data_IF_375917061880
#
_entry.id   IF_375917061880
#
_cell.length_a   1.000
_cell.length_b   1.000
_cell.length_c   1.000
_cell.angle_alpha   90.00
_cell.angle_beta   90.00
_cell.angle_gamma   90.00
#
_symmetry.space_group_name_H-M   'P 1'
#
loop_
_entity.id
_entity.type
_entity.pdbx_description
1 polymer ?
#
# COMPACT_ATOMS: atom_id res chain seq x y z
N UNK A 1 8.53 14.41 -73.89
CA UNK A 1 9.54 15.54 -73.32
C UNK A 1 9.08 16.28 -75.07
N UNK A 2 8.34 16.95 -74.78
CA UNK A 2 8.38 18.13 -76.07
C UNK A 2 8.85 19.30 -75.94
N UNK A 3 9.64 19.59 -76.63
CA UNK A 3 10.31 20.52 -77.00
C UNK A 3 9.67 21.60 -78.18
N UNK A 4 8.90 22.61 -77.80
CA UNK A 4 8.43 23.46 -78.62
C UNK A 4 9.24 24.72 -78.78
N UNK A 5 10.02 25.09 -80.16
CA UNK A 5 10.97 26.03 -80.15
C UNK A 5 9.37 27.27 -81.14
N UNK A 6 9.65 28.22 -80.03
CA UNK A 6 8.55 29.44 -80.81
C UNK A 6 9.71 30.18 -81.60
N UNK A 7 9.34 30.64 -82.60
CA UNK A 7 10.04 31.71 -83.64
C UNK A 7 10.30 33.06 -83.16
N UNK A 8 11.60 33.30 -83.63
CA UNK A 8 12.06 34.76 -82.75
C UNK A 8 11.21 36.06 -83.23
N UNK A 9 10.32 36.77 -82.62
CA UNK A 9 10.18 37.57 -82.70
C UNK A 9 10.50 38.59 -83.55
N UNK A 10 10.06 39.56 -84.76
CA UNK A 10 10.54 40.40 -85.49
C UNK A 10 10.70 41.73 -85.30
N UNK A 11 11.25 42.25 -85.24
CA UNK A 11 11.60 43.29 -84.81
C UNK A 11 10.64 44.56 -84.42
N UNK A 12 9.09 44.62 -84.65
CA UNK A 12 8.62 45.21 -84.00
C UNK A 12 7.76 44.74 -83.37
N UNK A 13 7.94 43.28 -83.00
CA UNK A 13 7.61 42.38 -81.38
C UNK A 13 7.95 42.91 -80.53
N UNK A 14 9.66 43.31 -80.58
CA UNK A 14 10.62 43.56 -79.60
C UNK A 14 10.58 44.70 -78.88
N UNK A 15 10.39 46.02 -79.77
CA UNK A 15 9.52 46.93 -79.64
C UNK A 15 8.41 46.70 -78.82
N UNK A 16 7.14 46.38 -79.07
CA UNK A 16 6.56 46.59 -78.31
C UNK A 16 6.48 45.92 -76.71
N UNK A 17 7.15 44.56 -76.83
CA UNK A 17 7.47 43.59 -75.80
C UNK A 17 8.47 45.07 -74.69
N UNK A 18 9.09 45.52 -75.16
CA UNK A 18 10.04 46.50 -74.66
C UNK A 18 9.25 47.83 -73.82
N UNK A 19 8.19 48.39 -74.59
CA UNK A 19 7.54 49.25 -74.33
C UNK A 19 6.48 48.86 -73.22
N UNK A 20 5.92 47.94 -73.80
CA UNK A 20 5.32 47.23 -72.20
C UNK A 20 5.83 47.13 -71.02
N UNK A 21 6.96 46.20 -71.21
CA UNK A 21 7.92 46.16 -69.92
C UNK A 21 8.27 47.59 -69.38
N UNK A 22 8.71 48.98 -70.06
CA UNK A 22 9.07 50.05 -69.81
C UNK A 22 7.40 50.21 -68.67
N UNK A 23 6.56 50.81 -69.50
CA UNK A 23 4.98 51.30 -69.20
C UNK A 23 4.30 50.42 -67.74
N UNK A 24 4.72 49.00 -67.82
CA UNK A 24 4.25 48.42 -66.40
C UNK A 24 5.36 48.55 -65.53
N UNK A 25 6.50 49.02 -65.47
CA UNK A 25 7.41 49.16 -64.99
C UNK A 25 7.14 50.57 -64.35
N UNK A 26 7.23 51.06 -64.80
CA UNK A 26 6.90 52.95 -64.17
C UNK A 26 5.42 52.70 -63.88
N UNK A 27 4.56 52.38 -64.20
CA UNK A 27 3.32 52.31 -63.33
C UNK A 27 3.09 51.55 -62.03
N UNK A 28 3.86 50.25 -61.97
CA UNK A 28 4.00 49.23 -60.65
C UNK A 28 5.00 49.81 -60.06
N UNK A 29 5.66 50.67 -59.41
CA UNK A 29 6.30 51.13 -58.55
C UNK A 29 5.34 51.55 -57.49
N UNK A 30 5.55 50.32 -56.58
CA UNK A 30 4.38 50.73 -55.06
C UNK A 30 5.33 51.89 -54.31
N UNK A 31 4.46 52.71 -54.21
CA UNK A 31 4.31 53.51 -53.00
C UNK A 31 5.11 52.70 -52.22
N UNK A 32 6.04 53.18 -51.29
CA UNK A 32 6.14 52.40 -50.14
C UNK A 32 4.69 52.55 -49.11
N UNK A 33 3.68 51.12 -49.15
CA UNK A 33 3.14 51.68 -48.18
C UNK A 33 3.67 51.73 -46.90
N UNK A 34 3.91 52.72 -46.16
CA UNK A 34 4.50 52.91 -44.75
C UNK A 34 3.37 51.66 -44.02
N UNK A 35 3.90 50.64 -44.40
CA UNK A 35 3.62 49.50 -43.24
C UNK A 35 4.52 49.74 -41.87
N UNK A 36 3.72 50.05 -41.17
CA UNK A 36 4.08 51.05 -39.83
C UNK A 36 4.91 49.27 -39.36
N UNK A 37 6.25 49.13 -39.36
CA UNK A 37 6.86 47.76 -38.40
C UNK A 37 6.06 47.67 -36.93
N UNK A 38 4.79 46.97 -37.43
CA UNK A 38 4.66 46.34 -35.82
C UNK A 38 5.41 45.95 -35.10
N UNK A 39 6.32 46.41 -34.02
CA UNK A 39 7.32 45.54 -33.81
C UNK A 39 6.73 44.84 -32.51
N UNK A 40 7.13 43.47 -32.59
CA UNK A 40 6.85 42.29 -32.02
C UNK A 40 6.44 42.73 -30.69
N UNK A 41 5.77 42.67 -29.87
CA UNK A 41 5.62 43.44 -28.27
C UNK A 41 6.20 42.63 -27.25
N UNK A 42 7.49 42.35 -27.16
CA UNK A 42 8.50 41.82 -26.89
C UNK A 42 8.28 41.09 -25.39
N UNK A 43 7.37 42.47 -24.76
CA UNK A 43 7.07 42.16 -23.13
C UNK A 43 6.10 41.45 -22.89
N UNK A 44 5.18 41.60 -23.77
CA UNK A 44 4.17 40.42 -24.11
C UNK A 44 4.36 38.61 -24.33
N UNK A 45 5.16 38.49 -25.43
CA UNK A 45 6.25 37.54 -25.05
C UNK A 45 6.43 37.01 -24.57
N UNK A 46 7.53 37.69 -23.67
CA UNK A 46 8.11 37.45 -22.04
C UNK A 46 7.23 37.30 -21.21
N UNK A 47 5.78 37.73 -21.32
CA UNK A 47 5.18 37.37 -19.93
C UNK A 47 4.44 35.84 -20.26
N UNK A 48 3.62 35.98 -21.34
CA UNK A 48 3.17 34.75 -21.91
C UNK A 48 4.27 33.55 -22.14
N UNK A 49 5.57 33.37 -22.12
CA UNK A 49 6.76 32.65 -21.53
C UNK A 49 6.56 32.86 -20.60
N UNK A 50 7.01 33.10 -19.42
CA UNK A 50 6.80 33.62 -18.00
C UNK A 50 5.45 32.38 -17.18
N UNK A 51 4.32 32.29 -18.22
CA UNK A 51 3.41 32.22 -17.89
C UNK A 51 3.01 30.90 -17.91
N UNK A 52 3.87 30.26 -19.66
CA UNK A 52 3.74 28.85 -19.80
C UNK A 52 4.94 27.90 -18.77
N UNK A 53 6.42 28.95 -18.37
CA UNK A 53 7.08 28.09 -17.22
C UNK A 53 5.99 27.69 -15.72
N UNK A 54 5.10 28.39 -15.97
CA UNK A 54 4.33 28.73 -14.31
C UNK A 54 3.20 27.43 -14.48
N UNK A 55 2.90 27.38 -15.48
CA UNK A 55 1.57 25.79 -15.78
C UNK A 55 2.38 24.85 -16.31
N UNK A 56 3.57 24.59 -16.63
CA UNK A 56 4.31 23.78 -16.63
C UNK A 56 4.73 22.98 -15.39
N UNK A 57 5.62 24.38 -14.62
CA UNK A 57 5.84 23.72 -13.09
C UNK A 57 4.50 23.53 -12.50
N UNK A 58 3.59 23.99 -12.49
CA UNK A 58 2.05 24.05 -11.92
C UNK A 58 1.82 22.45 -12.28
N UNK A 59 1.48 22.16 -13.21
CA UNK A 59 1.75 20.65 -14.11
C UNK A 59 2.29 19.26 -13.51
N UNK A 60 3.67 19.87 -13.57
CA UNK A 60 4.67 18.98 -12.69
C UNK A 60 3.96 18.60 -11.27
N UNK A 61 3.83 19.92 -10.64
CA UNK A 61 3.26 19.94 -9.18
C UNK A 61 2.37 18.76 -8.66
N UNK A 62 1.27 18.86 -9.73
CA UNK A 62 -0.17 18.51 -9.85
C UNK A 62 0.12 16.93 -9.55
N UNK A 63 0.81 16.37 -10.89
CA UNK A 63 1.23 14.83 -11.35
C UNK A 63 2.06 14.60 -9.83
N UNK A 64 2.85 15.12 -9.61
CA UNK A 64 3.12 14.95 -7.76
C UNK A 64 2.75 14.38 -7.07
N UNK A 65 1.48 15.28 -6.83
CA UNK A 65 0.41 15.40 -5.81
C UNK A 65 -0.76 13.99 -5.80
N UNK A 66 -0.93 13.78 -7.62
CA UNK A 66 -1.60 12.36 -7.53
C UNK A 66 -0.98 11.17 -7.38
N UNK A 67 0.08 11.27 -7.66
CA UNK A 67 1.15 10.13 -7.24
C UNK A 67 1.07 9.78 -5.79
N UNK A 68 1.18 10.99 -5.53
CA UNK A 68 1.42 10.61 -3.62
C UNK A 68 -0.28 10.33 -3.09
N UNK A 69 -1.07 10.90 -3.37
CA UNK A 69 -2.57 10.79 -3.27
C UNK A 69 -2.61 9.19 -3.76
N UNK A 70 -2.46 8.51 -4.76
CA UNK A 70 -2.69 7.48 -5.23
C UNK A 70 -1.84 6.32 -3.94
N UNK A 71 -0.45 6.46 -3.88
CA UNK A 71 -0.07 5.76 -2.84
C UNK A 71 -0.34 5.97 -1.31
N UNK A 72 -1.20 7.30 -0.67
CA UNK A 72 -1.83 7.45 0.32
C UNK A 72 -2.89 6.55 0.25
N UNK A 73 -3.39 6.53 -0.54
CA UNK A 73 -5.23 5.68 -0.98
C UNK A 73 -4.78 3.93 -1.25
N UNK A 74 -3.32 3.37 -1.42
CA UNK A 74 -2.86 2.61 -1.74
C UNK A 74 -2.84 1.56 0.15
N UNK A 75 -1.77 2.71 0.44
CA UNK A 75 -1.44 2.60 2.49
C UNK A 75 -2.84 2.86 2.75
N UNK A 76 -3.46 3.25 2.76
CA UNK A 76 -4.88 3.07 3.63
C UNK A 76 -5.61 1.83 3.47
N UNK A 77 -5.56 1.24 2.22
CA UNK A 77 -6.19 0.26 2.10
C UNK A 77 -5.49 -1.12 2.41
N UNK A 78 -4.43 -0.96 2.22
CA UNK A 78 -3.24 -2.23 3.44
C UNK A 78 -3.44 -1.97 4.78
N UNK A 79 -3.70 -0.52 4.96
CA UNK A 79 -3.92 -0.54 6.51
C UNK A 79 -5.27 -1.21 7.55
N UNK A 80 -5.83 -1.35 6.33
CA UNK A 80 -7.49 -1.68 6.50
C UNK A 80 -7.18 -3.51 6.63
N UNK A 81 -6.85 -4.00 5.31
CA UNK A 81 -5.95 -5.17 5.43
C UNK A 81 -5.49 -5.92 6.39
N UNK A 82 -4.50 -5.53 6.92
CA UNK A 82 -3.91 -5.68 8.00
C UNK A 82 -4.50 -5.55 9.30
N UNK A 83 -5.48 -4.73 9.72
CA UNK A 83 -6.44 -4.50 11.07
C UNK A 83 -7.23 -5.33 10.90
N UNK A 84 -7.91 -5.41 9.81
CA UNK A 84 -8.97 -7.07 9.72
C UNK A 84 -8.32 -8.37 10.06
N UNK A 85 -6.83 -8.63 9.27
CA UNK A 85 -6.39 -9.49 9.98
C UNK A 85 -5.90 -9.66 11.01
N UNK A 86 -5.19 -8.81 12.08
CA UNK A 86 -4.60 -8.79 12.90
C UNK A 86 -6.36 -9.19 14.00
N UNK A 87 -7.51 -8.29 13.51
CA UNK A 87 -8.80 -9.00 14.53
C UNK A 87 -9.38 -10.18 14.14
N UNK A 88 -9.15 -11.19 13.41
CA UNK A 88 -9.44 -12.69 13.07
C UNK A 88 -8.54 -13.06 13.76
N UNK A 89 -6.83 -12.80 13.86
CA UNK A 89 -5.76 -13.47 14.30
C UNK A 89 -5.84 -14.12 16.04
N UNK A 90 -6.58 -12.34 16.19
CA UNK A 90 -6.25 -12.56 17.41
C UNK A 90 -7.76 -13.37 18.57
N UNK A 91 -8.47 -13.31 17.41
CA UNK A 91 -10.42 -13.78 17.47
C UNK A 91 -9.77 -15.36 17.96
N UNK A 92 -9.26 -15.62 16.86
CA UNK A 92 -8.31 -17.23 16.72
C UNK A 92 -7.74 -17.48 17.71
N UNK A 93 -6.61 -16.78 18.25
CA UNK A 93 -5.78 -16.80 19.42
C UNK A 93 -7.10 -17.02 21.00
N UNK A 94 -7.74 -16.31 21.08
CA UNK A 94 -8.56 -16.18 21.89
C UNK A 94 -9.61 -17.73 22.15
N UNK A 95 -9.86 -17.84 20.68
CA UNK A 95 -10.80 -19.08 20.64
C UNK A 95 -9.64 -19.88 21.02
N UNK A 96 -8.44 -20.51 20.52
CA UNK A 96 -7.44 -21.55 20.70
C UNK A 96 -7.12 -21.61 22.45
N UNK A 97 -6.49 -20.46 22.86
CA UNK A 97 -6.58 -20.07 24.23
C UNK A 97 -7.55 -20.85 25.11
N UNK A 98 -8.85 -20.98 24.94
CA UNK A 98 -10.24 -21.08 25.57
C UNK A 98 -9.99 -22.60 25.57
N UNK A 99 -9.84 -23.23 24.34
CA UNK A 99 -9.43 -24.33 23.80
C UNK A 99 -8.71 -25.31 24.81
N UNK A 100 -7.63 -24.25 25.18
CA UNK A 100 -6.63 -24.90 25.61
C UNK A 100 -6.98 -25.43 27.10
N UNK A 101 -7.65 -24.26 27.40
CA UNK A 101 -8.12 -24.08 28.85
C UNK A 101 -9.04 -25.06 29.39
N UNK A 102 -10.20 -25.20 28.27
CA UNK A 102 -11.04 -26.43 28.59
C UNK A 102 -10.33 -27.86 28.76
N UNK A 103 -9.40 -27.81 28.21
CA UNK A 103 -8.62 -29.15 27.59
C UNK A 103 -7.81 -29.07 29.62
N UNK A 104 -7.16 -28.58 29.86
CA UNK A 104 -6.29 -28.45 30.99
C UNK A 104 -7.23 -28.83 32.48
N UNK A 105 -8.85 -27.96 32.02
CA UNK A 105 -9.67 -28.43 33.37
C UNK A 105 -10.34 -29.94 33.09
N UNK A 106 -10.53 -30.29 31.54
CA UNK A 106 -10.73 -31.80 31.80
C UNK A 106 -9.78 -32.96 31.91
N UNK A 107 -8.28 -32.39 31.87
CA UNK A 107 -7.10 -33.12 32.43
C UNK A 107 -7.30 -32.79 34.02
N UNK A 108 -8.03 -31.97 34.60
CA UNK A 108 -7.90 -31.73 36.03
C UNK A 108 -9.01 -32.12 36.49
N UNK A 109 -10.04 -32.82 35.72
CA UNK A 109 -11.42 -32.99 36.28
C UNK A 109 -11.44 -34.48 37.13
N UNK A 110 -10.73 -35.08 36.93
CA UNK A 110 -10.68 -36.48 37.38
C UNK A 110 -9.64 -36.31 38.26
N UNK A 111 -8.84 -35.32 38.52
CA UNK A 111 -7.66 -35.50 39.60
C UNK A 111 -8.47 -35.18 41.01
N UNK A 112 -8.31 -35.92 42.03
CA UNK A 112 -8.70 -35.52 43.32
C UNK A 112 -7.43 -34.63 44.59
N UNK A 113 -7.87 -34.02 44.68
CA UNK A 113 -6.79 -33.56 45.75
C UNK A 113 -7.11 -33.66 47.63
N UNK A 114 -6.30 -34.41 47.91
CA UNK A 114 -6.46 -34.86 49.43
C UNK A 114 -5.91 -34.00 50.18
N UNK A 115 -6.20 -32.84 51.30
CA UNK A 115 -5.73 -32.29 52.31
C UNK A 115 -5.85 -33.02 53.53
N UNK A 116 -4.99 -32.63 54.36
CA UNK A 116 -5.05 -32.89 55.85
C UNK A 116 -4.75 -34.32 56.27
N UNK A 117 -3.98 -35.13 55.31
CA UNK A 117 -3.19 -36.25 55.54
C UNK A 117 -1.58 -35.76 56.16
N UNK A 118 -1.23 -36.42 57.01
CA UNK A 118 0.28 -36.40 57.59
C UNK A 118 1.17 -37.00 56.84
N UNK A 119 2.26 -36.51 56.53
CA UNK A 119 3.42 -37.16 56.19
C UNK A 119 4.22 -38.07 56.55
N UNK A 120 4.15 -39.63 56.43
CA UNK A 120 5.63 -40.43 57.26
C UNK A 120 6.70 -40.52 55.90
N UNK A 121 7.64 -40.47 56.87
CA UNK A 121 8.93 -41.15 56.01
C UNK A 121 8.59 -42.65 55.51
N UNK A 122 9.17 -42.54 54.24
CA UNK A 122 8.89 -44.01 53.78
C UNK A 122 7.43 -44.30 53.70
N UNK A 123 6.64 -43.85 52.90
CA UNK A 123 5.16 -44.04 53.01
C UNK A 123 4.76 -44.71 51.90
N UNK A 124 3.95 -45.68 51.60
CA UNK A 124 2.73 -45.84 50.94
C UNK A 124 1.89 -45.71 49.75
N UNK A 125 1.95 -44.51 49.06
CA UNK A 125 0.51 -43.65 48.84
C UNK A 125 -1.03 -44.41 48.57
N UNK A 126 -0.39 -45.36 47.72
CA UNK A 126 -1.46 -45.79 47.62
C UNK A 126 -2.45 -47.18 48.55
N UNK A 127 -1.45 -47.21 49.86
CA UNK A 127 -2.51 -47.67 50.73
C UNK A 127 -2.93 -47.03 52.02
N UNK A 128 -2.43 -45.74 51.73
CA UNK A 128 -3.01 -44.19 52.02
C UNK A 128 -4.30 -44.03 51.65
N UNK A 129 -4.51 -43.98 50.25
CA UNK A 129 -5.73 -43.91 49.06
C UNK A 129 -6.86 -44.97 49.34
N UNK A 130 -6.27 -46.41 49.73
CA UNK A 130 -6.97 -47.55 49.91
C UNK A 130 -7.59 -47.30 51.53
N UNK A 131 -7.01 -47.13 52.10
CA UNK A 131 -7.32 -46.42 53.64
C UNK A 131 -8.67 -45.61 53.80
N UNK A 132 -8.80 -44.53 52.85
CA UNK A 132 -9.31 -43.09 53.10
C UNK A 132 -10.41 -43.71 51.93
N UNK A 133 -10.90 -44.69 51.21
CA UNK A 133 -11.59 -45.07 50.30
C UNK A 133 -12.66 -45.61 51.35
N UNK A 134 -12.24 -46.79 52.36
CA UNK A 134 -12.54 -47.81 52.90
C UNK A 134 -13.06 -46.90 54.30
N UNK A 135 -12.56 -45.83 54.29
CA UNK A 135 -13.24 -44.78 55.54
C UNK A 135 -14.49 -44.44 55.07
N UNK A 136 -14.86 -43.79 53.51
CA UNK A 136 -16.03 -43.60 53.18
C UNK A 136 -17.03 -44.54 52.56
N UNK A 137 -16.46 -45.78 53.06
CA UNK A 137 -17.25 -47.52 52.39
C UNK A 137 -17.20 -47.62 50.71
N UNK A 138 -16.21 -46.93 50.51
CA UNK A 138 -15.75 -47.04 48.84
C UNK A 138 -14.45 -47.60 48.86
N UNK A 139 -14.79 -49.27 48.00
CA UNK A 139 -13.37 -49.88 48.25
C UNK A 139 -12.53 -49.49 46.60
N UNK A 140 -11.34 -48.59 47.08
CA UNK A 140 -10.65 -48.49 45.39
C UNK A 140 -9.83 -49.09 45.04
N UNK A 141 -9.31 -49.95 43.93
CA UNK A 141 -8.60 -50.95 43.56
C UNK A 141 -7.20 -50.27 42.68
N UNK A 142 -6.24 -50.45 43.44
CA UNK A 142 -5.43 -50.21 42.38
C UNK A 142 -5.42 -49.77 40.94
N UNK A 143 -5.96 -50.32 40.16
CA UNK A 143 -6.32 -50.11 38.46
C UNK A 143 -7.29 -48.86 38.08
N UNK A 144 -7.84 -48.42 39.51
CA UNK A 144 -8.11 -47.31 39.37
C UNK A 144 -7.61 -45.95 39.10
N UNK A 145 -7.05 -45.94 39.85
CA UNK A 145 -5.41 -45.23 40.13
C UNK A 145 -4.54 -44.98 38.74
N UNK A 146 -4.57 -43.61 38.68
CA UNK A 146 -3.41 -44.05 37.56
C UNK A 146 -2.19 -43.55 37.71
N UNK A 147 -2.21 -42.35 38.85
CA UNK A 147 -1.02 -41.97 39.43
C UNK A 147 -1.54 -41.39 40.68
N UNK A 148 -0.53 -40.88 41.75
CA UNK A 148 -0.60 -40.73 42.72
C UNK A 148 1.09 -40.25 43.22
N UNK A 149 0.67 -38.80 43.78
CA UNK A 149 1.93 -37.56 44.26
C UNK A 149 1.71 -36.75 45.79
N UNK A 150 2.56 -36.63 46.07
CA UNK A 150 2.39 -35.71 47.53
C UNK A 150 2.17 -34.19 46.14
N UNK A 151 1.99 -33.13 46.64
CA UNK A 151 1.63 -32.00 45.84
C UNK A 151 2.77 -31.19 46.57
N UNK A 152 4.05 -30.60 46.50
CA UNK A 152 4.73 -30.33 47.22
C UNK A 152 4.22 -28.54 47.52
N UNK A 153 3.83 -28.52 49.11
CA UNK A 153 3.43 -27.08 49.08
C UNK A 153 4.45 -25.88 48.79
N UNK A 154 4.38 -25.20 48.40
CA UNK A 154 4.91 -23.87 48.21
C UNK A 154 5.26 -23.19 49.35
N UNK A 155 6.48 -23.43 50.13
CA UNK A 155 7.10 -22.67 51.10
C UNK A 155 7.64 -21.37 50.61
N UNK A 156 6.60 -20.39 50.58
CA UNK A 156 6.86 -18.91 50.26
C UNK A 156 8.33 -18.13 50.52
N UNK A 157 9.81 -19.15 50.24
CA UNK A 157 10.94 -18.94 50.25
C UNK A 157 11.44 -19.03 48.91
N UNK A 158 11.05 -18.13 47.93
CA UNK A 158 12.11 -17.64 46.97
C UNK A 158 11.63 -17.96 45.59
N UNK A 159 10.47 -16.82 45.07
CA UNK A 159 10.88 -16.99 43.45
C UNK A 159 11.06 -15.20 43.26
N UNK A 160 12.01 -14.78 42.25
CA UNK A 160 11.88 -13.50 42.40
C UNK A 160 10.60 -12.83 41.75
#
# INVERSE_FOLDING_TARGET
MYFVRLPEPSGIARIAVLVLKTTVLVVMRPRPLNCRRRHPNVSLQNEIQFLRESVEFCGDKVSDFENTLKKLTDYMKLTDMLKNENQTLKSELLEMNKKIEYMDQLNRSNNIEIVGVPELPSENLLQVVEKIGTSVDYKINNDMVDSVHRVPTRNDLGRP
#
